data_IF_143958857917
#
_entry.id   IF_143958857917
#
_cell.length_a   1.000
_cell.length_b   1.000
_cell.length_c   1.000
_cell.angle_alpha   90.00
_cell.angle_beta   90.00
_cell.angle_gamma   90.00
#
_symmetry.space_group_name_H-M   'P 1'
#
loop_
_entity.id
_entity.type
_entity.pdbx_description
1 polymer ?
#
# COMPACT_ATOMS: atom_id res chain seq x y z
N UNK A 1 -10.47 -8.92 -27.81
CA UNK A 1 -9.43 -9.28 -26.80
C UNK A 1 -10.15 -8.56 -26.03
N UNK A 2 -10.61 -9.46 -24.95
CA UNK A 2 -11.57 -9.01 -23.61
C UNK A 2 -10.27 -8.52 -22.90
N UNK A 3 -9.71 -7.66 -22.70
CA UNK A 3 -8.62 -7.08 -21.46
C UNK A 3 -9.25 -6.49 -20.46
N UNK A 4 -10.70 -6.10 -20.53
CA UNK A 4 -11.14 -5.59 -19.60
C UNK A 4 -11.58 -5.73 -18.18
N UNK A 5 -11.16 -7.44 -18.04
CA UNK A 5 -11.18 -7.77 -15.99
C UNK A 5 -9.08 -7.29 -15.92
N UNK A 6 -8.80 -7.36 -16.66
CA UNK A 6 -7.04 -7.36 -16.21
C UNK A 6 -6.91 -5.42 -16.00
N UNK A 7 -7.44 -4.80 -17.07
CA UNK A 7 -7.36 -3.21 -16.60
C UNK A 7 -8.17 -2.77 -15.59
N UNK A 8 -9.02 -3.18 -15.11
CA UNK A 8 -9.93 -3.20 -13.55
C UNK A 8 -9.06 -3.69 -12.13
N UNK A 9 -8.54 -4.89 -12.39
CA UNK A 9 -7.47 -5.00 -11.50
C UNK A 9 -6.61 -4.40 -11.31
N UNK A 10 -5.75 -4.49 -12.71
CA UNK A 10 -4.31 -3.32 -12.59
C UNK A 10 -4.87 -1.63 -12.23
N UNK A 11 -5.98 -0.99 -12.54
CA UNK A 11 -6.07 0.48 -11.94
C UNK A 11 -6.88 0.12 -10.05
N UNK A 12 -7.02 -0.72 -9.57
CA UNK A 12 -7.16 -1.26 -8.77
C UNK A 12 -5.99 -1.22 -7.32
N UNK A 13 -5.27 -2.11 -8.01
CA UNK A 13 -3.63 -2.23 -7.71
C UNK A 13 -2.92 -0.26 -7.45
N UNK A 14 -3.47 0.24 -8.56
CA UNK A 14 -2.71 1.47 -8.91
C UNK A 14 -3.50 2.79 -7.99
N UNK A 15 -4.86 2.16 -7.69
CA UNK A 15 -5.49 3.25 -6.63
C UNK A 15 -4.90 2.77 -5.07
N UNK A 16 -4.80 1.89 -4.89
CA UNK A 16 -4.27 1.66 -3.38
C UNK A 16 -2.92 2.03 -3.26
N UNK A 17 -2.23 1.65 -4.06
CA UNK A 17 -0.46 2.27 -4.16
C UNK A 17 -0.93 3.95 -3.98
N UNK A 18 -1.38 4.50 -4.48
CA UNK A 18 -1.15 5.64 -4.73
C UNK A 18 -2.12 6.30 -2.87
N UNK A 19 -3.50 5.48 -2.88
CA UNK A 19 -3.62 5.80 -1.81
C UNK A 19 -2.78 5.51 -0.23
N UNK A 20 -2.03 4.50 -0.62
CA UNK A 20 -0.98 4.21 1.02
C UNK A 20 0.89 4.85 1.02
N UNK A 21 0.72 5.38 -0.50
CA UNK A 21 1.79 6.24 -0.43
C UNK A 21 1.61 7.65 -0.17
N UNK A 22 0.44 8.12 -0.36
CA UNK A 22 -0.05 9.43 -0.07
C UNK A 22 -0.37 9.45 1.49
N UNK A 23 -1.04 8.39 2.35
CA UNK A 23 -1.29 7.90 3.52
C UNK A 23 0.45 8.12 4.19
N UNK A 24 1.66 7.51 3.87
CA UNK A 24 2.72 7.27 4.89
C UNK A 24 3.70 8.49 4.42
N UNK A 25 3.43 9.62 3.20
CA UNK A 25 3.58 10.93 2.86
C UNK A 25 3.40 11.87 3.83
N UNK A 26 1.82 12.08 3.75
CA UNK A 26 1.03 12.68 4.81
C UNK A 26 1.29 12.55 6.21
N UNK A 27 1.57 11.22 6.95
CA UNK A 27 1.88 10.63 8.29
C UNK A 27 3.23 10.77 8.10
N UNK A 28 4.31 11.00 7.89
CA UNK A 28 5.72 11.66 7.50
C UNK A 28 5.33 12.93 8.07
N UNK A 29 5.14 13.54 7.25
CA UNK A 29 5.34 15.10 7.03
C UNK A 29 4.42 15.52 8.46
N UNK A 30 3.46 15.05 8.75
CA UNK A 30 2.70 15.45 10.19
C UNK A 30 3.65 15.05 11.57
N UNK A 31 4.27 13.87 11.66
CA UNK A 31 4.89 13.50 12.34
C UNK A 31 6.19 14.19 12.59
N UNK A 32 6.82 14.81 11.78
CA UNK A 32 7.52 16.23 11.91
C UNK A 32 6.97 16.98 12.22
N UNK A 33 6.11 17.85 12.00
CA UNK A 33 5.42 18.74 12.24
C UNK A 33 4.95 18.58 13.96
N UNK A 34 4.55 17.59 14.15
CA UNK A 34 4.14 17.36 15.93
C UNK A 34 5.17 17.44 16.74
N UNK A 35 6.47 16.49 16.46
CA UNK A 35 7.70 16.25 17.13
C UNK A 35 8.63 17.80 16.90
N UNK A 36 8.19 18.78 16.44
CA UNK A 36 8.85 19.75 16.04
C UNK A 36 10.72 19.52 15.48
N UNK A 37 10.71 18.46 14.91
CA UNK A 37 12.19 17.83 14.18
C UNK A 37 13.21 17.86 14.84
N UNK A 38 13.05 16.66 16.23
CA UNK A 38 14.08 16.71 17.39
C UNK A 38 15.46 16.49 17.46
N UNK A 39 15.58 15.87 15.97
CA UNK A 39 17.20 15.30 15.75
C UNK A 39 17.67 16.53 14.60
N UNK A 40 17.19 17.91 14.42
CA UNK A 40 17.96 18.81 13.20
C UNK A 40 18.07 17.73 11.77
N UNK A 41 16.71 17.12 11.20
CA UNK A 41 16.93 16.46 10.32
C UNK A 41 16.94 18.02 9.09
N UNK A 42 17.55 17.34 8.43
CA UNK A 42 17.44 17.91 6.79
C UNK A 42 16.07 17.73 6.23
N UNK A 43 15.48 18.86 5.27
CA UNK A 43 14.13 18.43 4.75
C UNK A 43 14.23 17.69 3.68
N UNK A 44 15.75 17.38 2.90
CA UNK A 44 16.01 15.89 1.99
C UNK A 44 15.68 14.71 2.74
N UNK A 45 16.10 14.86 4.00
CA UNK A 45 16.46 12.86 4.80
C UNK A 45 14.33 13.04 5.09
N UNK A 46 14.17 13.72 5.44
CA UNK A 46 12.55 13.80 5.70
C UNK A 46 12.18 13.36 4.70
N UNK A 47 12.03 13.90 3.38
CA UNK A 47 11.36 13.61 2.13
C UNK A 47 11.69 12.31 1.79
N UNK A 48 12.95 11.90 1.86
CA UNK A 48 13.28 10.56 1.48
C UNK A 48 12.82 8.98 2.55
N UNK A 49 12.41 9.65 3.91
CA UNK A 49 11.82 8.87 4.74
C UNK A 49 10.44 9.02 3.96
N UNK A 50 9.75 9.92 4.01
CA UNK A 50 8.42 10.19 4.11
C UNK A 50 8.25 8.98 2.82
N UNK A 51 9.02 9.19 1.33
CA UNK A 51 9.08 8.31 0.15
C UNK A 51 8.84 7.03 0.65
N UNK A 52 10.19 6.30 0.98
CA UNK A 52 10.10 5.24 1.56
C UNK A 52 9.10 4.17 2.65
N UNK A 53 8.42 5.03 3.16
CA UNK A 53 7.59 4.56 4.43
C UNK A 53 5.94 4.60 3.84
N UNK A 54 5.59 5.66 2.12
CA UNK A 54 4.84 5.78 1.42
C UNK A 54 4.87 4.43 0.86
N UNK A 55 6.28 3.71 0.30
CA UNK A 55 6.12 3.04 -0.80
C UNK A 55 5.84 1.55 0.13
N UNK A 56 6.50 1.44 1.74
CA UNK A 56 6.34 0.32 2.37
C UNK A 56 4.52 0.28 3.16
N UNK A 57 4.12 1.48 2.87
CA UNK A 57 2.50 1.37 3.44
C UNK A 57 1.71 0.71 2.49
N UNK A 58 2.27 1.30 1.18
CA UNK A 58 1.37 1.03 -0.38
C UNK A 58 1.64 -0.38 -0.16
N UNK A 59 3.03 -0.76 -0.36
CA UNK A 59 3.26 -2.55 -0.56
C UNK A 59 2.37 -3.38 0.76
N UNK A 60 2.41 -3.15 1.64
CA UNK A 60 1.68 -3.45 2.90
C UNK A 60 0.09 -3.44 3.02
N UNK A 61 -0.27 -2.79 2.58
CA UNK A 61 -2.04 -2.35 1.90
C UNK A 61 -2.28 -3.55 0.91
N UNK A 62 -1.55 -3.55 -0.26
CA UNK A 62 -1.90 -4.42 -1.57
C UNK A 62 -1.09 -5.59 -1.15
N UNK A 63 -0.59 -5.99 -0.21
CA UNK A 63 -0.16 -7.40 0.50
C UNK A 63 -1.52 -8.09 1.19
N UNK A 64 -2.06 -6.98 2.17
CA UNK A 64 -3.57 -7.20 2.85
C UNK A 64 -4.50 -7.46 2.07
N UNK A 65 -4.38 -6.62 0.68
CA UNK A 65 -5.97 -6.94 -0.18
C UNK A 65 -5.89 -8.16 -0.45
N UNK A 66 -4.21 -8.17 -0.91
CA UNK A 66 -4.48 -9.87 -1.76
C UNK A 66 -4.58 -10.81 -1.19
N UNK A 67 -4.32 -10.93 0.65
CA UNK A 67 -3.94 -11.72 1.52
C UNK A 67 -6.02 -11.81 1.60
N UNK A 68 -6.73 -10.85 1.52
CA UNK A 68 -7.92 -10.75 1.72
C UNK A 68 -8.82 -10.65 0.79
N UNK A 69 -8.48 -10.72 -0.42
CA UNK A 69 -9.13 -10.90 -1.75
C UNK A 69 -8.53 -12.09 -2.46
N UNK A 70 -7.94 -13.17 -1.61
CA UNK A 70 -8.20 -14.64 -1.57
C UNK A 70 -9.27 -14.62 -0.18
N UNK A 71 -10.75 -15.16 -0.52
CA UNK A 71 -11.53 -15.79 0.29
C UNK A 71 -10.86 -16.60 1.07
N UNK A 72 -10.78 -16.94 2.64
CA UNK A 72 -10.02 -18.15 2.73
C UNK A 72 -11.52 -18.85 2.47
N UNK A 73 -12.72 -19.54 2.06
CA UNK A 73 -13.65 -20.25 1.71
C UNK A 73 -13.55 -20.47 0.17
N UNK A 74 -12.70 -19.70 -0.93
CA UNK A 74 -12.77 -20.51 -2.35
C UNK A 74 -11.02 -20.77 -2.32
N UNK A 75 -9.87 -20.53 -1.63
CA UNK A 75 -8.64 -20.74 -1.94
C UNK A 75 -8.81 -22.40 -0.64
N UNK A 76 -9.53 -22.60 -0.02
CA UNK A 76 -9.69 -23.44 1.03
C UNK A 76 -10.43 -25.07 0.08
N UNK A 77 -11.44 -24.27 -0.95
CA UNK A 77 -12.24 -25.20 -1.76
C UNK A 77 -11.73 -25.42 -2.57
N UNK A 78 -10.86 -24.94 -3.52
CA UNK A 78 -9.92 -25.27 -4.11
C UNK A 78 -8.85 -25.84 -3.53
N UNK A 79 -7.98 -26.21 -2.45
CA UNK A 79 -7.46 -26.59 -1.98
C UNK A 79 -7.32 -28.05 -1.19
N UNK A 80 -9.04 -28.06 -1.31
CA UNK A 80 -9.15 -29.35 -0.72
C UNK A 80 -10.25 -30.28 -1.90
N UNK A 81 -10.06 -29.70 -3.17
CA UNK A 81 -10.12 -30.34 -4.40
C UNK A 81 -11.67 -30.80 -4.82
N UNK A 82 -12.76 -29.59 -4.27
CA UNK A 82 -13.96 -30.16 -5.28
C UNK A 82 -13.97 -28.47 -6.15
N UNK A 83 -14.12 -29.34 -7.19
CA UNK A 83 -14.01 -29.12 -8.53
C UNK A 83 -15.53 -27.99 -8.89
#
# INVERSE_FOLDING_TARGET
>A
MEDGPVWKQSAHNTKWCLIGCSIGDFGTIFFFQITENPWAWSVMSIMLLAMFNGIMTSIALETFILLKQMPLNEAFRVAVGCH
#
